data_IF_684852738872
#
_entry.id   IF_684852738872
#
_cell.length_a   1.000
_cell.length_b   1.000
_cell.length_c   1.000
_cell.angle_alpha   90.00
_cell.angle_beta   90.00
_cell.angle_gamma   90.00
#
_symmetry.space_group_name_H-M   'P 1'
#
loop_
_entity.id
_entity.type
_entity.pdbx_description
1 polymer ?
#
# COMPACT_ATOMS: atom_id res chain seq x y z
N UNK A 1 21.94 16.03 7.85
CA UNK A 1 21.18 16.09 6.32
C UNK A 1 20.02 16.24 6.17
N UNK A 2 19.55 17.01 5.15
CA UNK A 2 18.12 16.98 4.95
C UNK A 2 17.39 15.45 4.75
N UNK A 3 16.15 15.02 5.37
CA UNK A 3 15.74 14.01 5.16
C UNK A 3 15.46 13.64 3.66
N UNK A 4 15.22 12.63 2.77
CA UNK A 4 14.86 12.69 1.16
C UNK A 4 14.03 13.06 0.74
N UNK A 5 12.45 13.15 1.68
CA UNK A 5 11.67 13.19 1.70
C UNK A 5 11.17 14.74 1.77
N UNK A 6 11.80 15.34 2.72
CA UNK A 6 11.10 16.45 2.93
C UNK A 6 10.86 17.50 1.89
N UNK A 7 10.04 18.23 2.28
CA UNK A 7 8.86 19.28 1.34
C UNK A 7 8.00 18.35 0.67
N UNK A 8 7.84 17.35 1.04
CA UNK A 8 7.21 16.04 -0.35
C UNK A 8 5.59 15.64 0.80
N UNK A 9 4.78 14.90 0.13
CA UNK A 9 3.31 14.83 0.89
C UNK A 9 3.34 13.33 0.51
N UNK A 10 3.00 12.45 1.49
CA UNK A 10 2.72 10.42 0.31
C UNK A 10 1.11 10.31 1.61
N UNK A 11 0.31 10.19 0.70
CA UNK A 11 -0.91 9.11 1.21
C UNK A 11 -0.56 7.86 1.12
N UNK A 12 -1.02 7.00 2.07
CA UNK A 12 -1.02 5.76 2.77
C UNK A 12 -2.32 5.41 2.75
N UNK A 13 -2.81 4.55 1.66
CA UNK A 13 -4.34 3.78 2.49
C UNK A 13 -4.06 2.06 3.03
N UNK A 14 -5.19 2.49 4.07
CA UNK A 14 -4.38 1.04 5.38
C UNK A 14 -4.06 1.66 5.63
N UNK A 15 -3.99 2.71 6.86
CA UNK A 15 -2.79 2.95 7.69
C UNK A 15 -2.81 2.70 8.98
N UNK A 16 -3.81 1.81 9.43
CA UNK A 16 -4.47 1.52 10.42
C UNK A 16 -3.77 0.36 11.21
N UNK A 17 -2.80 -0.01 10.42
CA UNK A 17 -2.13 -1.65 10.88
C UNK A 17 -0.88 -1.83 9.80
N UNK A 18 -0.34 -2.74 10.69
CA UNK A 18 0.69 -3.48 9.92
C UNK A 18 1.59 -2.71 8.67
N UNK A 19 1.58 -2.89 7.38
CA UNK A 19 2.65 -2.74 6.34
C UNK A 19 2.16 -1.11 6.36
N UNK A 20 0.68 -0.57 6.20
CA UNK A 20 0.88 0.61 6.44
C UNK A 20 0.97 1.15 7.04
N UNK A 21 1.09 1.05 8.35
CA UNK A 21 0.98 1.52 9.52
C UNK A 21 3.29 2.32 9.60
N UNK A 22 3.54 0.92 9.71
CA UNK A 22 4.64 0.65 9.20
C UNK A 22 5.47 1.79 8.10
N UNK A 23 5.13 2.25 7.13
CA UNK A 23 5.10 2.26 6.40
C UNK A 23 4.93 3.75 6.27
N UNK A 24 3.74 4.28 7.37
CA UNK A 24 3.52 5.91 7.18
C UNK A 24 4.59 6.28 7.92
N UNK A 25 5.09 5.43 8.94
CA UNK A 25 6.39 6.05 9.60
C UNK A 25 7.21 6.29 9.51
N UNK A 26 7.61 5.09 8.41
CA UNK A 26 9.37 5.28 7.42
C UNK A 26 8.90 6.25 6.88
N UNK A 27 7.93 6.56 6.31
CA UNK A 27 7.77 7.94 5.30
C UNK A 27 8.32 9.20 6.41
N UNK A 28 7.29 8.92 7.33
CA UNK A 28 7.48 10.25 7.90
C UNK A 28 9.13 10.74 8.36
N UNK A 29 9.07 9.40 9.35
CA UNK A 29 11.20 9.50 9.12
C UNK A 29 11.89 10.02 8.31
N UNK A 30 11.64 9.87 7.13
CA UNK A 30 12.28 10.40 6.15
C UNK A 30 11.85 11.95 5.52
N UNK A 31 11.10 12.34 6.44
CA UNK A 31 10.34 14.01 6.18
C UNK A 31 9.26 14.10 5.34
N UNK A 32 8.78 13.13 4.57
CA UNK A 32 7.50 13.33 4.44
C UNK A 32 6.68 13.78 5.68
N UNK A 33 5.63 14.81 5.21
CA UNK A 33 4.65 14.77 5.48
C UNK A 33 3.31 13.40 5.04
N UNK A 34 2.88 13.14 6.13
CA UNK A 34 1.73 12.20 5.56
C UNK A 34 0.25 11.90 6.00
N UNK A 35 -0.30 11.50 5.07
CA UNK A 35 -2.17 11.74 5.14
C UNK A 35 -2.24 9.93 5.16
N UNK A 36 -2.63 9.68 6.77
CA UNK A 36 -3.03 8.49 7.16
C UNK A 36 -4.48 8.29 6.54
N UNK A 37 -5.19 7.21 5.54
CA UNK A 37 -6.25 6.95 5.06
C UNK A 37 -6.64 5.72 5.69
N UNK A 38 -7.40 5.47 6.27
CA UNK A 38 -8.29 4.16 6.78
C UNK A 38 -9.92 4.72 7.59
N UNK A 39 -10.68 3.64 7.71
CA UNK A 39 -11.96 3.39 8.18
C UNK A 39 -11.81 3.62 9.80
N UNK A 40 -10.46 3.47 10.70
CA UNK A 40 -10.21 2.78 12.37
C UNK A 40 -10.07 4.51 12.29
N UNK A 41 -10.38 5.59 13.23
CA UNK A 41 -10.04 7.19 12.99
C UNK A 41 -9.09 6.96 14.50
N UNK A 42 -9.61 6.17 15.62
CA UNK A 42 -9.15 5.99 16.32
C UNK A 42 -7.53 5.35 16.23
N UNK A 43 -7.30 4.43 15.88
CA UNK A 43 -6.16 4.11 15.15
C UNK A 43 -5.37 4.94 14.45
N UNK A 44 -5.90 5.78 13.58
CA UNK A 44 -4.63 7.07 12.66
C UNK A 44 -4.74 8.28 13.57
N UNK A 45 -5.41 8.60 14.61
CA UNK A 45 -5.11 9.47 15.65
C UNK A 45 -3.84 9.09 16.63
N UNK A 46 -4.20 7.68 16.99
CA UNK A 46 -2.83 7.41 17.89
C UNK A 46 -1.49 7.34 16.78
N UNK A 47 -1.94 6.88 15.73
CA UNK A 47 -0.35 7.09 14.93
C UNK A 47 -0.03 8.36 14.55
N UNK A 48 -0.64 9.19 14.59
CA UNK A 48 -0.68 10.76 14.22
C UNK A 48 -0.40 11.39 15.45
N UNK A 49 -0.53 10.80 16.66
CA UNK A 49 0.05 11.56 17.56
C UNK A 49 2.21 11.06 18.07
N UNK A 50 1.74 9.37 17.58
CA UNK A 50 2.95 8.87 17.02
C UNK A 50 4.03 9.55 16.51
N UNK A 51 3.42 10.17 15.14
CA UNK A 51 4.12 10.63 14.48
C UNK A 51 4.43 11.68 14.69
N UNK A 52 3.72 13.04 15.30
CA UNK A 52 3.94 14.40 15.46
C UNK A 52 4.76 14.47 16.93
N UNK A 53 4.46 13.07 17.47
CA UNK A 53 5.98 12.93 18.89
C UNK A 53 6.91 12.94 18.54
N UNK A 54 7.55 12.32 17.30
CA UNK A 54 8.60 12.37 16.93
C UNK A 54 9.42 13.19 16.15
N UNK A 55 8.58 14.25 16.05
CA UNK A 55 8.70 15.78 14.96
C UNK A 55 8.30 15.41 13.66
N UNK A 56 7.58 14.32 13.10
CA UNK A 56 7.32 14.55 11.74
C UNK A 56 6.06 14.90 11.93
N UNK A 57 5.20 15.16 10.60
CA UNK A 57 4.09 15.74 10.46
C UNK A 57 3.07 14.76 9.73
N UNK A 58 1.55 14.31 10.65
CA UNK A 58 0.73 13.59 9.92
C UNK A 58 -0.35 14.36 10.06
N UNK A 59 -1.25 13.47 9.02
CA UNK A 59 -2.68 13.96 9.03
C UNK A 59 -3.47 12.77 9.09
N UNK A 60 -4.64 12.60 10.16
CA UNK A 60 -5.74 11.72 9.61
C UNK A 60 -7.04 11.83 8.84
N UNK A 61 -7.10 10.71 8.03
CA UNK A 61 -8.62 11.10 7.23
C UNK A 61 -9.03 9.69 7.50
N UNK A 62 -10.47 9.47 7.56
CA UNK A 62 -11.56 8.71 7.85
C UNK A 62 -11.92 8.24 6.32
N UNK A 63 -11.53 7.17 5.67
CA UNK A 63 -11.98 6.57 4.51
C UNK A 63 -11.81 4.93 4.18
N UNK A 64 -13.10 4.94 3.07
CA UNK A 64 -13.46 3.65 2.96
C UNK A 64 -12.99 3.49 1.66
N UNK A 65 -11.52 3.16 1.06
CA UNK A 65 -10.97 3.17 -0.29
C UNK A 65 -12.16 1.79 -1.29
N UNK A 66 -13.18 1.39 -1.04
CA UNK A 66 -13.93 1.27 -1.58
C UNK A 66 -15.35 2.10 -2.71
N UNK A 67 -15.41 2.91 -1.53
CA UNK A 67 -16.37 4.20 -1.69
C UNK A 67 -15.57 5.02 -2.66
N UNK A 68 -15.86 5.28 -3.90
CA UNK A 68 -15.37 6.31 -4.95
C UNK A 68 -15.07 7.85 -4.87
N UNK A 69 -16.38 7.95 -3.96
CA UNK A 69 -16.14 10.09 -3.36
C UNK A 69 -15.17 9.67 -1.61
N UNK A 70 -15.21 8.63 -1.21
CA UNK A 70 -14.37 8.72 0.13
C UNK A 70 -12.86 8.92 -0.02
N UNK A 71 -12.34 7.70 -1.56
CA UNK A 71 -11.16 7.73 -1.69
C UNK A 71 -11.04 8.98 -2.83
N UNK A 72 -11.49 9.30 -3.26
CA UNK A 72 -11.49 10.74 -3.75
C UNK A 72 -11.18 12.13 -2.79
N UNK A 73 -11.64 11.62 -2.07
CA UNK A 73 -12.09 13.37 -0.66
C UNK A 73 -10.27 12.65 0.17
N UNK A 74 -10.36 11.59 0.08
CA UNK A 74 -8.83 10.97 1.10
C UNK A 74 -7.15 12.53 0.07
N UNK A 75 -7.30 11.80 -1.51
CA UNK A 75 -6.88 12.88 -1.83
C UNK A 75 -6.74 14.38 -2.10
N UNK A 76 -7.93 14.58 -2.19
CA UNK A 76 -8.45 16.24 -2.07
C UNK A 76 -8.04 16.63 -1.00
N UNK A 77 -8.15 15.95 0.27
CA UNK A 77 -7.52 16.39 1.61
C UNK A 77 -6.20 16.46 1.95
N UNK A 78 -5.24 15.66 1.54
CA UNK A 78 -4.21 15.41 1.34
C UNK A 78 -3.78 17.10 0.09
N UNK A 79 -4.41 17.23 -0.56
CA UNK A 79 -3.80 18.36 -1.57
C UNK A 79 -4.58 19.65 -1.00
N UNK A 80 -5.67 19.98 -0.15
CA UNK A 80 -6.05 20.66 0.85
C UNK A 80 -5.09 21.01 1.81
N UNK A 81 -4.56 20.48 2.33
CA UNK A 81 -3.74 20.44 3.36
C UNK A 81 -2.35 20.94 2.97
N UNK A 82 -1.89 20.51 2.49
CA UNK A 82 -0.22 20.20 2.06
C UNK A 82 0.18 21.11 1.17
N UNK A 83 -1.22 20.95 -0.17
CA UNK A 83 -0.89 21.94 -1.59
C UNK A 83 -0.22 21.08 -2.81
N UNK A 84 -0.10 19.87 -2.07
CA UNK A 84 0.72 18.68 -2.86
C UNK A 84 0.51 17.23 -2.80
N UNK A 85 0.98 16.39 -3.67
CA UNK A 85 0.76 15.10 -3.49
C UNK A 85 1.87 14.49 -4.01
N UNK A 86 2.80 14.06 -3.70
CA UNK A 86 4.25 13.54 -4.24
C UNK A 86 3.49 11.89 -4.13
N UNK A 87 3.29 11.11 -3.70
CA UNK A 87 3.64 9.66 -3.21
C UNK A 87 2.37 9.29 -2.68
N UNK A 88 1.74 8.36 -3.67
CA UNK A 88 0.56 7.10 -3.43
C UNK A 88 1.09 5.74 -2.99
N UNK A 89 0.61 5.53 -2.02
CA UNK A 89 0.90 3.87 -1.26
C UNK A 89 -0.82 3.44 -1.29
N UNK A 90 -1.08 2.91 -2.41
CA UNK A 90 -2.06 1.71 -2.45
C UNK A 90 -1.78 0.13 -1.59
N UNK A 91 -1.78 0.55 -0.41
CA UNK A 91 -1.47 -0.77 0.96
C UNK A 91 -2.87 -1.22 1.06
N UNK A 92 -3.74 -0.70 1.14
CA UNK A 92 -5.33 -1.21 1.87
C UNK A 92 -5.75 -2.46 1.16
N UNK A 93 -6.07 -3.65 1.82
CA UNK A 93 -6.04 -4.93 1.78
C UNK A 93 -6.85 -5.89 2.16
N UNK A 94 -7.33 -6.74 1.92
CA UNK A 94 -7.79 -8.03 2.63
C UNK A 94 -7.88 -9.24 2.21
N UNK A 95 -7.66 -10.21 2.22
CA UNK A 95 -7.09 -11.64 2.16
C UNK A 95 -8.23 -12.84 2.93
N UNK A 96 -8.89 -12.96 1.95
CA UNK A 96 -9.80 -13.79 2.01
C UNK A 96 -10.57 -15.65 1.46
N UNK A 97 -9.46 -16.24 1.97
CA UNK A 97 -8.91 -17.75 2.09
C UNK A 97 -9.98 -18.55 1.73
N UNK A 98 -9.62 -19.37 0.86
CA UNK A 98 -11.14 -20.93 0.95
C UNK A 98 -10.90 -21.62 -0.33
N UNK A 99 -11.54 -22.90 -0.03
CA UNK A 99 -11.99 -23.98 -1.58
C UNK A 99 -12.81 -22.43 -2.09
N UNK A 100 -12.97 -22.70 -3.55
CA UNK A 100 -13.97 -22.49 -4.73
C UNK A 100 -15.63 -22.85 -4.30
N UNK A 101 -15.33 -23.82 -3.98
CA UNK A 101 -16.53 -24.33 -4.13
C UNK A 101 -17.20 -23.95 -2.31
N UNK A 102 -18.19 -23.89 -2.29
CA UNK A 102 -18.79 -23.02 -1.04
C UNK A 102 -18.66 -22.26 -0.70
N UNK A 103 -17.82 -21.31 -1.49
CA UNK A 103 -17.24 -20.39 -0.73
C UNK A 103 -17.86 -18.81 -1.27
N UNK A 104 -18.23 -18.17 -0.01
CA UNK A 104 -19.31 -16.69 0.43
C UNK A 104 -18.87 -15.82 -0.53
N UNK A 105 -19.69 -15.42 -1.94
CA UNK A 105 -19.63 -14.95 -3.65
C UNK A 105 -19.37 -13.48 -2.10
N UNK A 106 -19.84 -12.94 -1.11
CA UNK A 106 -19.99 -11.80 -0.87
C UNK A 106 -18.06 -11.31 -0.61
N UNK A 107 -17.07 -12.85 0.03
CA UNK A 107 -15.92 -12.83 0.18
C UNK A 107 -15.33 -12.19 -0.84
N UNK A 108 -15.57 -12.82 -2.35
CA UNK A 108 -14.81 -12.73 -3.45
C UNK A 108 -15.10 -11.16 -3.77
N UNK A 109 -16.33 -10.72 -3.44
CA UNK A 109 -16.71 -9.35 -4.08
C UNK A 109 -15.83 -8.24 -2.89
N UNK A 110 -15.72 -8.76 -1.86
CA UNK A 110 -14.97 -7.79 -0.91
C UNK A 110 -13.55 -7.65 -1.46
N UNK A 111 -12.92 -8.71 -1.82
CA UNK A 111 -11.46 -8.73 -2.37
C UNK A 111 -11.54 -7.79 -3.33
N UNK A 112 -12.78 -8.08 -4.57
CA UNK A 112 -12.21 -6.94 -5.81
C UNK A 112 -12.78 -5.77 -5.00
N UNK A 113 -13.15 -5.91 -4.49
CA UNK A 113 -13.57 -4.21 -4.04
C UNK A 113 -12.69 -3.49 -3.14
N UNK A 114 -11.94 -3.66 -2.59
CA UNK A 114 -10.67 -3.43 -1.73
C UNK A 114 -9.82 -3.52 -2.37
N UNK A 115 -9.16 -4.76 -3.20
CA UNK A 115 -7.72 -4.61 -3.28
C UNK A 115 -7.67 -4.66 -4.93
N UNK A 116 -9.20 -4.33 -5.91
CA UNK A 116 -9.07 -3.52 -7.53
C UNK A 116 -9.41 -2.67 -7.47
N UNK A 117 -10.44 -2.08 -7.29
CA UNK A 117 -11.23 -1.12 -6.98
C UNK A 117 -10.87 0.03 -6.04
N UNK A 118 -10.43 -0.19 -4.79
CA UNK A 118 -9.75 0.64 -4.50
C UNK A 118 -8.58 1.48 -4.61
N UNK A 119 -7.40 0.10 -5.70
CA UNK A 119 -6.18 0.77 -5.68
C UNK A 119 -6.48 1.50 -7.50
N UNK A 120 -7.48 1.36 -7.99
CA UNK A 120 -8.62 2.31 -9.10
C UNK A 120 -8.82 3.30 -8.59
N UNK A 121 -9.44 3.60 -7.87
CA UNK A 121 -9.74 4.96 -7.38
C UNK A 121 -9.06 5.69 -6.45
N UNK A 122 -8.40 5.23 -5.83
CA UNK A 122 -7.44 6.00 -5.25
C UNK A 122 -5.87 6.71 -6.53
N UNK A 123 -5.62 5.61 -7.06
CA UNK A 123 -5.25 5.79 -8.38
C UNK A 123 -5.62 7.27 -9.35
N UNK A 124 -6.83 6.90 -9.60
CA UNK A 124 -7.31 7.78 -10.58
C UNK A 124 -7.60 9.00 -9.79
N UNK A 125 -7.94 9.23 -8.85
CA UNK A 125 -7.83 10.76 -8.12
C UNK A 125 -6.31 11.32 -8.08
N UNK A 126 -5.77 11.10 -7.43
CA UNK A 126 -4.41 10.69 -7.56
C UNK A 126 -3.06 11.59 -8.73
N UNK A 127 -3.72 10.53 -9.93
CA UNK A 127 -2.62 10.87 -10.84
C UNK A 127 -2.76 12.40 -11.08
N UNK A 128 -4.18 13.29 -11.41
CA UNK A 128 -3.32 14.52 -11.67
C UNK A 128 -2.16 15.52 -10.81
N UNK A 129 -2.16 14.98 -10.01
CA UNK A 129 -1.66 15.85 -8.49
C UNK A 129 -0.19 15.46 -8.90
N UNK A 130 -0.25 14.03 -8.82
CA UNK A 130 0.51 13.48 -8.92
C UNK A 130 2.00 13.56 -9.76
N UNK A 131 0.75 13.99 -11.36
CA UNK A 131 1.92 14.32 -12.47
C UNK A 131 2.21 15.83 -12.28
N UNK A 132 1.38 16.66 -11.74
CA UNK A 132 1.93 18.14 -11.24
C UNK A 132 2.96 18.27 -10.18
N UNK A 133 3.28 17.11 -9.04
CA UNK A 133 3.70 17.48 -8.28
C UNK A 133 5.20 17.03 -8.85
N UNK A 134 5.73 16.10 -10.12
CA UNK A 134 6.68 15.76 -10.70
C UNK A 134 7.34 16.78 -11.81
N UNK A 135 6.44 18.24 -11.57
CA UNK A 135 7.28 18.95 -12.77
C UNK A 135 7.61 20.46 -11.77
N UNK A 136 7.44 19.56 -10.36
CA UNK A 136 7.35 20.97 -9.19
C UNK A 136 9.23 20.61 -8.39
N UNK A 137 9.86 21.13 -8.03
CA UNK A 137 10.75 21.06 -6.40
C UNK A 137 9.75 20.40 -5.25
N UNK A 138 10.02 19.28 -4.31
CA UNK A 138 11.46 19.35 -4.35
C UNK A 138 12.19 18.20 -4.53
N UNK A 139 11.59 17.29 -5.48
CA UNK A 139 11.95 15.96 -6.10
C UNK A 139 12.30 15.62 -7.70
N UNK A 140 11.22 16.69 -8.06
CA UNK A 140 10.77 16.48 -9.70
C UNK A 140 10.65 15.03 -10.20
N UNK A 141 9.70 14.35 -9.58
CA UNK A 141 9.31 12.90 -9.65
C UNK A 141 8.43 12.64 -8.34
N UNK A 142 7.72 11.99 -9.13
CA UNK A 142 6.26 11.71 -7.81
C UNK A 142 6.46 9.68 -8.15
N UNK A 143 5.27 9.19 -7.52
CA UNK A 143 5.56 7.76 -6.88
C UNK A 143 4.09 7.43 -6.89
N UNK A 144 4.04 6.31 -7.42
CA UNK A 144 2.90 5.48 -7.23
C UNK A 144 2.98 3.87 -6.51
N UNK A 145 3.08 3.37 -5.30
CA UNK A 145 3.97 1.95 -5.01
C UNK A 145 2.49 1.40 -4.28
N UNK A 146 1.83 0.36 -5.23
CA UNK A 146 1.06 -0.77 -4.87
C UNK A 146 1.41 -1.95 -4.49
N UNK A 147 1.37 -2.32 -3.01
CA UNK A 147 1.45 -3.00 -2.19
C UNK A 147 1.03 -5.14 -2.36
N UNK A 148 0.91 -5.03 -3.66
CA UNK A 148 0.71 -6.45 -4.28
C UNK A 148 1.16 -8.08 -3.43
N UNK A 149 1.54 -8.87 -3.28
CA UNK A 149 1.77 -9.91 -3.31
C UNK A 149 2.65 -11.10 -3.62
N UNK A 150 3.48 -12.16 -3.18
CA UNK A 150 3.95 -13.34 -3.91
C UNK A 150 3.04 -14.34 -3.85
N UNK A 151 1.32 -13.98 -3.96
CA UNK A 151 -0.11 -14.44 -4.70
C UNK A 151 -0.61 -13.63 -6.30
N UNK A 152 0.25 -12.71 -6.65
CA UNK A 152 0.27 -12.07 -7.91
C UNK A 152 1.37 -12.39 -8.61
N UNK A 153 2.29 -13.56 -8.23
CA UNK A 153 3.24 -14.19 -9.33
C UNK A 153 2.70 -16.03 -9.41
N UNK A 154 2.33 -16.70 -8.47
CA UNK A 154 2.07 -17.65 -8.02
C UNK A 154 0.61 -18.20 -7.80
N UNK A 155 0.10 -18.75 -8.46
CA UNK A 155 -1.78 -19.46 -8.39
C UNK A 155 -1.73 -20.19 -7.11
N UNK A 156 -2.79 -20.45 -6.32
CA UNK A 156 -2.19 -21.53 -5.42
C UNK A 156 -3.76 -22.02 -4.84
N UNK A 157 -3.80 -23.28 -4.79
CA UNK A 157 -5.65 -23.62 -4.47
C UNK A 157 -5.66 -22.90 -3.15
N UNK A 158 -7.40 -22.85 -3.19
CA UNK A 158 -7.55 -21.64 -1.98
C UNK A 158 -7.64 -20.36 -2.09
N UNK A 159 -6.68 -19.46 -2.85
CA UNK A 159 -6.58 -18.36 -3.42
C UNK A 159 -6.77 -17.91 -4.32
N UNK A 160 -7.92 -18.37 -5.33
CA UNK A 160 -8.39 -18.02 -6.24
C UNK A 160 -8.62 -16.71 -6.94
N UNK A 161 -9.38 -16.25 -5.75
CA UNK A 161 -9.46 -14.47 -6.26
C UNK A 161 -8.97 -13.73 -5.43
N UNK A 162 -8.24 -14.37 -4.81
CA UNK A 162 -7.14 -13.46 -3.78
C UNK A 162 -5.93 -13.10 -4.82
N UNK A 163 -5.39 -14.35 -5.91
CA UNK A 163 -4.47 -14.56 -6.78
C UNK A 163 -5.26 -13.26 -7.76
N UNK A 164 -6.16 -13.47 -8.33
CA UNK A 164 -6.82 -12.60 -9.40
C UNK A 164 -7.10 -11.12 -9.28
N UNK A 165 -6.38 -10.78 -7.87
CA UNK A 165 -6.73 -9.62 -7.70
C UNK A 165 -5.24 -9.14 -7.76
N UNK A 166 -4.68 -9.72 -6.98
CA UNK A 166 -2.82 -9.57 -6.86
C UNK A 166 -2.59 -9.52 -8.47
N UNK A 167 -2.23 -10.01 -9.05
CA UNK A 167 -1.94 -10.41 -10.43
C UNK A 167 -3.05 -9.24 -11.30
N UNK A 168 -3.63 -9.01 -10.64
CA UNK A 168 -4.64 -7.92 -11.76
C UNK A 168 -4.17 -6.35 -11.47
N UNK A 169 -3.50 -5.93 -10.29
CA UNK A 169 -3.22 -4.83 -10.02
C UNK A 169 -1.61 -4.74 -10.38
N UNK A 170 -0.99 -6.23 -10.48
CA UNK A 170 0.14 -6.16 -11.18
C UNK A 170 0.20 -5.49 -12.79
N UNK A 171 -0.81 -6.25 -13.50
CA UNK A 171 -1.18 -5.94 -15.05
C UNK A 171 -1.32 -4.04 -15.09
N UNK A 172 -2.21 -3.52 -14.16
CA UNK A 172 -2.57 -2.40 -14.38
C UNK A 172 -1.88 -1.52 -14.14
N UNK A 173 -0.61 -2.00 -12.73
CA UNK A 173 0.12 -1.16 -12.69
C UNK A 173 1.53 -0.84 -13.68
N UNK A 174 1.92 -2.07 -14.22
CA UNK A 174 3.00 -1.83 -15.54
C UNK A 174 1.67 -1.26 -16.42
N UNK A 175 1.02 -1.47 -17.47
CA UNK A 175 -0.08 -0.41 -17.81
C UNK A 175 0.26 1.20 -17.31
N UNK A 176 -0.27 1.44 -16.87
CA UNK A 176 0.05 2.86 -15.87
C UNK A 176 1.28 3.37 -15.56
N UNK A 177 2.27 2.32 -15.20
CA UNK A 177 3.57 2.62 -15.70
C UNK A 177 4.31 3.02 -17.00
N UNK A 178 3.70 2.45 -17.93
CA UNK A 178 4.24 2.86 -19.72
C UNK A 178 3.47 3.92 -20.04
N UNK A 179 2.49 4.53 -19.03
CA UNK A 179 1.24 5.90 -19.72
C UNK A 179 2.35 7.15 -18.96
N UNK A 180 3.40 7.14 -17.75
CA UNK A 180 3.10 8.05 -16.87
C UNK A 180 4.71 8.26 -16.84
N UNK A 181 5.46 7.48 -17.43
CA UNK A 181 6.94 7.30 -16.68
C UNK A 181 7.37 8.72 -17.57
N UNK A 182 7.34 8.73 -18.97
CA UNK A 182 7.81 9.52 -19.52
C UNK A 182 7.27 11.38 -18.76
N UNK A 183 6.35 11.33 -17.78
CA UNK A 183 6.24 12.62 -16.80
C UNK A 183 7.14 12.55 -15.68
N UNK A 184 7.77 11.47 -15.09
CA UNK A 184 8.61 11.36 -14.00
C UNK A 184 7.92 11.22 -12.88
N UNK A 185 6.50 10.24 -12.85
CA UNK A 185 5.37 9.67 -12.13
C UNK A 185 6.46 8.08 -12.14
N UNK A 186 6.57 7.59 -10.92
CA UNK A 186 7.29 6.15 -10.99
C UNK A 186 6.17 5.51 -10.12
N UNK A 187 5.97 4.16 -11.31
CA UNK A 187 5.11 2.79 -10.18
C UNK A 187 6.33 1.98 -10.21
N UNK A 188 5.54 1.22 -8.71
CA UNK A 188 5.73 -0.09 -8.69
C UNK A 188 4.96 -0.81 -7.74
N UNK A 189 5.70 -2.39 -7.53
CA UNK A 189 4.95 -2.90 -6.96
C UNK A 189 5.79 -3.40 -6.14
N UNK A 190 5.36 -3.51 -4.50
CA UNK A 190 6.11 -4.55 -3.64
C UNK A 190 5.30 -5.69 -3.36
N UNK A 191 5.94 -6.73 -3.17
CA UNK A 191 5.80 -7.84 -3.37
C UNK A 191 5.68 -8.61 -2.38
N UNK A 192 5.21 -8.79 -0.95
CA UNK A 192 5.20 -9.81 -0.01
C UNK A 192 5.13 -10.89 0.60
N UNK A 193 6.11 -11.70 0.45
CA UNK A 193 5.53 -13.06 1.12
C UNK A 193 4.79 -12.81 2.70
N UNK A 194 5.11 -14.03 3.23
CA UNK A 194 4.58 -14.06 4.74
C UNK A 194 4.65 -12.76 5.78
N UNK A 195 4.01 -12.07 6.24
CA UNK A 195 4.24 -11.10 6.58
C UNK A 195 3.76 -11.14 8.30
N UNK A 196 3.86 -11.10 9.25
CA UNK A 196 3.38 -11.01 10.38
C UNK A 196 2.34 -9.49 10.61
N UNK A 197 0.68 -10.08 10.53
CA UNK A 197 0.16 -8.61 10.31
C UNK A 197 -1.26 -9.33 10.73
N UNK A 198 -2.37 -8.18 10.77
CA UNK A 198 -3.70 -8.59 10.96
C UNK A 198 -4.38 -9.10 9.77
N UNK A 199 -3.53 -9.25 8.85
CA UNK A 199 -4.08 -10.14 7.83
C UNK A 199 -4.83 -10.94 7.45
N UNK A 200 -4.23 -12.04 8.03
CA UNK A 200 -4.94 -13.46 7.94
C UNK A 200 -5.69 -12.98 8.74
N UNK A 201 -6.10 -12.98 10.18
CA UNK A 201 -6.77 -12.80 11.12
C UNK A 201 -8.34 -12.15 10.36
N UNK A 202 -8.36 -11.84 8.96
CA UNK A 202 -9.52 -11.31 8.34
C UNK A 202 -10.69 -12.82 7.92
N UNK A 203 -9.89 -14.09 8.19
CA UNK A 203 -10.37 -15.34 7.49
C UNK A 203 -11.09 -16.01 8.67
N UNK A 204 -11.55 -16.92 8.25
CA UNK A 204 -12.62 -17.81 8.68
C UNK A 204 -11.30 -18.57 10.02
N UNK A 205 -12.10 -19.04 11.18
CA UNK A 205 -11.17 -19.49 11.85
C UNK A 205 -10.15 -21.33 11.84
N UNK A 206 -10.93 -21.78 10.81
CA UNK A 206 -10.26 -22.95 9.85
C UNK A 206 -9.42 -22.46 8.97
N UNK A 207 -9.73 -21.78 7.88
CA UNK A 207 -8.41 -20.88 7.11
C UNK A 207 -7.70 -20.63 8.20
N UNK A 208 -7.51 -19.99 9.16
CA UNK A 208 -6.65 -19.39 9.79
C UNK A 208 -5.61 -20.69 10.70
N UNK A 209 -6.25 -21.15 10.93
CA UNK A 209 -5.15 -22.64 11.44
C UNK A 209 -4.61 -23.00 10.14
N UNK A 210 -5.06 -23.26 9.64
CA UNK A 210 -4.47 -23.68 7.93
C UNK A 210 -3.53 -22.50 7.35
N UNK A 211 -3.60 -21.61 7.86
CA UNK A 211 -2.38 -20.75 7.27
C UNK A 211 -1.56 -20.77 8.34
N UNK A 212 -1.62 -20.78 9.44
CA UNK A 212 -0.93 -21.41 10.77
C UNK A 212 -0.04 -22.47 11.05
N UNK A 213 -0.44 -23.30 10.92
CA UNK A 213 0.04 -24.71 10.31
C UNK A 213 1.39 -24.85 8.76
N UNK A 214 0.76 -23.55 7.70
CA UNK A 214 1.68 -23.71 6.83
C UNK A 214 2.95 -22.76 7.07
N UNK A 215 2.76 -22.26 7.91
CA UNK A 215 4.18 -21.06 8.20
C UNK A 215 4.62 -21.48 9.92
N UNK A 216 4.19 -23.10 10.40
CA UNK A 216 4.79 -23.08 11.08
C UNK A 216 6.34 -23.20 11.69
N UNK A 217 6.51 -22.97 12.19
CA UNK A 217 8.47 -23.01 12.48
C UNK A 217 9.24 -21.89 11.51
N UNK A 218 8.32 -21.25 10.52
CA UNK A 218 8.44 -20.03 9.41
C UNK A 218 8.88 -18.63 10.57
N UNK A 219 10.26 -17.86 10.33
CA UNK A 219 10.20 -16.74 10.73
C UNK A 219 9.59 -15.60 9.96
N UNK A 220 8.52 -15.00 9.82
CA UNK A 220 8.31 -13.99 9.14
C UNK A 220 8.86 -13.17 8.83
N UNK A 221 8.46 -12.02 7.85
CA UNK A 221 8.88 -10.87 7.70
C UNK A 221 7.89 -10.31 8.98
N UNK A 222 8.67 -8.22 9.25
CA UNK A 222 7.72 -8.32 10.03
C UNK A 222 7.05 -6.91 9.21
N UNK A 223 6.35 -6.19 9.57
CA UNK A 223 5.38 -5.37 8.33
C UNK A 223 7.09 -3.68 8.25
N UNK A 224 7.62 -3.72 9.13
CA UNK A 224 8.98 -2.81 8.87
C UNK A 224 9.79 -3.10 8.30
N UNK A 225 9.93 -4.44 7.67
CA UNK A 225 10.64 -4.71 6.45
C UNK A 225 9.92 -4.90 5.18
N UNK A 226 8.89 -4.61 5.22
CA UNK A 226 8.28 -3.99 3.83
C UNK A 226 8.12 -2.70 3.80
N UNK A 227 7.89 -1.82 4.61
CA UNK A 227 8.45 -0.39 5.11
C UNK A 227 9.29 -0.30 4.51
N UNK A 228 10.20 -0.77 4.96
CA UNK A 228 11.93 -0.61 4.42
C UNK A 228 12.11 -0.41 2.91
N UNK A 229 11.12 -1.20 2.12
CA UNK A 229 11.75 -1.66 1.08
C UNK A 229 10.84 -0.61 0.41
N UNK A 230 9.16 -0.41 0.72
CA UNK A 230 8.77 0.77 0.19
C UNK A 230 9.73 2.19 0.31
N UNK A 231 10.16 2.07 1.39
CA UNK A 231 10.94 3.37 1.35
C UNK A 231 12.14 3.51 0.64
N UNK A 232 12.70 2.90 0.32
CA UNK A 232 14.08 2.22 -0.44
C UNK A 232 12.94 2.64 -2.07
N UNK A 233 12.08 2.28 -2.44
CA UNK A 233 12.02 2.30 -4.15
C UNK A 233 11.40 4.13 -3.95
N UNK A 234 10.60 4.87 -3.06
CA UNK A 234 10.34 6.10 -3.15
C UNK A 234 11.53 7.11 -3.16
N UNK A 235 12.55 6.70 -2.19
CA UNK A 235 13.62 7.70 -1.77
C UNK A 235 15.03 7.87 -3.18
N UNK A 236 14.42 6.40 -4.49
CA UNK A 236 15.82 6.57 -5.35
C UNK A 236 15.46 7.66 -5.67
N UNK A 237 17.26 8.07 -6.57
CA UNK A 237 17.19 9.43 -7.39
C UNK A 237 16.20 9.70 -8.59
N UNK A 238 15.98 10.51 -8.77
CA UNK A 238 14.90 10.87 -9.62
C UNK A 238 15.12 9.85 -11.17
N UNK A 239 16.19 9.31 -11.42
CA UNK A 239 16.28 8.57 -12.78
C UNK A 239 16.20 6.78 -12.20
N UNK A 240 16.16 6.67 -11.08
CA UNK A 240 16.23 5.40 -10.63
C UNK A 240 14.89 5.15 -10.47
N UNK A 241 13.89 4.16 -11.30
CA UNK A 241 12.60 3.56 -10.44
C UNK A 241 12.77 1.92 -10.10
N UNK A 242 12.35 1.68 -9.33
CA UNK A 242 12.13 0.25 -8.64
C UNK A 242 10.99 -0.37 -9.52
N UNK A 243 10.78 -0.95 -9.84
CA UNK A 243 9.48 -1.30 -10.90
C UNK A 243 8.45 -2.58 -10.13
N UNK A 244 9.33 -3.48 -9.50
CA UNK A 244 9.11 -4.54 -8.97
C UNK A 244 10.05 -5.10 -7.60
N UNK A 245 9.32 -5.31 -6.70
CA UNK A 245 10.39 -5.63 -5.52
C UNK A 245 9.26 -6.79 -4.87
N UNK A 246 10.09 -8.00 -4.80
CA UNK A 246 9.45 -8.92 -4.27
C UNK A 246 10.38 -9.39 -3.26
N UNK A 247 9.36 -9.78 -1.87
CA UNK A 247 10.61 -9.54 -0.27
C UNK A 247 9.82 -11.01 0.36
N UNK A 248 10.60 -12.31 0.36
CA UNK A 248 10.03 -13.54 1.31
C UNK A 248 10.78 -13.26 2.34
N UNK A 249 10.28 -14.40 3.25
CA UNK A 249 10.87 -14.81 4.14
C UNK A 249 12.59 -15.79 4.27
N UNK A 250 13.04 -15.68 4.78
CA UNK A 250 14.01 -16.77 3.83
C UNK A 250 14.43 -18.17 3.61
N UNK A 251 13.30 -18.60 4.04
CA UNK A 251 12.74 -20.07 4.59
C UNK A 251 11.37 -19.89 3.44
N UNK A 252 10.84 -19.19 2.92
CA UNK A 252 9.82 -19.26 2.06
C UNK A 252 9.97 -19.88 0.59
N UNK A 253 9.86 -20.84 0.60
CA UNK A 253 10.03 -21.61 -1.16
C UNK A 253 9.28 -21.35 -1.85
N UNK A 254 7.87 -20.60 -1.80
CA UNK A 254 7.10 -20.38 -2.72
C UNK A 254 6.11 -19.30 -2.52
#
# INVERSE_FOLDING_TARGET
MSSVLSGTVALVTGASSGIGEATALSLAGEGAAVVLAARRVDRLEALVGKITGDGGTALAVEADVTDPEQARGAVERAVSEYGRLDTLINNAGVMLLGPAVGAPLEQWEQMVRVNVLGVLYCTHAALPHLLAAAETDPRRVADVVTVSSVAGRVARVGSGVYNLTKHGVGAFSESLRQEVTGRHVRVGLVEPGAVDTELAGHNLPAVQEQIAKRFEGMEKLHAQDIAEAITFMVTRPRHVAVNELLVRPTDQQA
#
